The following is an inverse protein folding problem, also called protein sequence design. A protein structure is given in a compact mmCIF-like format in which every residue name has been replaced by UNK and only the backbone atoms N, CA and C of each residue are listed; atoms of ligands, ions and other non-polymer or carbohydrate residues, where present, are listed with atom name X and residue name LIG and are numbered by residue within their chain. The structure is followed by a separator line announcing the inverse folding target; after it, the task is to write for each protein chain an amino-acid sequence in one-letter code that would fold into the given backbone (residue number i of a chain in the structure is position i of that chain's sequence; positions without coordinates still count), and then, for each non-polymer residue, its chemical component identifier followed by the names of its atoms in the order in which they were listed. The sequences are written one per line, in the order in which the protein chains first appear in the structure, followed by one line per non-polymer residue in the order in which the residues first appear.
data_IF_879738527672
#
_entry.id   IF_879738527672
#
_cell.length_a   1.000
_cell.length_b   1.000
_cell.length_c   1.000
_cell.angle_alpha   90.00
_cell.angle_beta   90.00
_cell.angle_gamma   90.00
#
_symmetry.space_group_name_H-M   'P 1'
#
loop_
_entity.id
_entity.type
_entity.pdbx_description
1 polymer ?
#
# COMPACT_ATOMS: atom_id res chain seq x y z
N UNK A 1 -16.78 2.87 -15.95
CA UNK A 1 -17.89 3.41 -15.49
C UNK A 1 -17.11 3.94 -13.91
N UNK A 2 -16.54 4.89 -13.35
CA UNK A 2 -15.88 5.10 -11.94
C UNK A 2 -16.59 5.19 -11.02
N UNK A 3 -16.31 3.91 -10.29
CA UNK A 3 -17.15 3.73 -8.77
C UNK A 3 -16.63 4.90 -7.93
N UNK A 4 -17.25 6.09 -7.70
CA UNK A 4 -17.22 6.87 -6.64
C UNK A 4 -17.29 6.09 -5.30
N UNK A 5 -16.34 5.41 -4.79
CA UNK A 5 -16.50 4.65 -3.72
C UNK A 5 -16.50 6.13 -2.34
N UNK A 6 -17.84 6.23 -1.49
CA UNK A 6 -17.98 7.15 -0.80
C UNK A 6 -17.44 6.25 0.22
N UNK A 7 -15.97 6.57 0.91
CA UNK A 7 -15.23 6.72 2.05
C UNK A 7 -15.87 7.40 3.04
N UNK A 8 -16.44 6.91 4.52
CA UNK A 8 -17.02 7.73 5.55
C UNK A 8 -15.99 7.69 6.01
N UNK A 9 -14.82 9.32 5.88
CA UNK A 9 -13.41 9.15 6.67
C UNK A 9 -14.19 9.67 8.09
N UNK A 10 -13.22 9.73 9.49
CA UNK A 10 -13.37 10.10 10.60
C UNK A 10 -12.59 11.14 10.47
N UNK A 11 -12.92 12.52 11.00
CA UNK A 11 -12.03 13.26 11.15
C UNK A 11 -10.90 13.92 11.51
N UNK A 12 -10.24 12.48 11.84
CA UNK A 12 -9.17 12.13 12.42
C UNK A 12 -8.19 11.57 11.55
N UNK A 13 -8.81 11.00 10.23
CA UNK A 13 -7.94 10.30 8.90
C UNK A 13 -7.98 11.22 7.99
N UNK A 14 -8.77 12.50 8.15
CA UNK A 14 -8.26 13.66 6.95
C UNK A 14 -7.51 14.00 6.55
N UNK A 15 -6.12 14.39 7.40
CA UNK A 15 -5.11 14.13 7.38
C UNK A 15 -4.73 13.21 6.28
N UNK A 16 -4.24 11.87 6.80
CA UNK A 16 -4.16 10.60 6.23
C UNK A 16 -4.47 10.33 4.60
N UNK A 17 -5.45 10.69 4.41
CA UNK A 17 -6.53 10.64 3.43
C UNK A 17 -5.84 11.66 2.19
N UNK A 18 -6.12 13.40 2.73
CA UNK A 18 -4.91 13.70 1.77
C UNK A 18 -3.78 13.72 1.51
N UNK A 19 -2.75 13.26 2.53
CA UNK A 19 -1.29 12.86 2.43
C UNK A 19 -1.33 11.56 0.74
N UNK A 20 -1.81 10.43 1.27
CA UNK A 20 -2.58 9.36 0.45
C UNK A 20 -2.74 9.66 -0.70
N UNK A 21 -3.85 10.93 -0.80
CA UNK A 21 -4.55 10.93 -2.37
C UNK A 21 -3.17 11.74 -2.71
N UNK A 22 -2.18 12.36 -2.87
CA UNK A 22 -0.85 13.38 -2.88
C UNK A 22 0.03 12.45 -3.49
N UNK A 23 0.21 11.60 -2.71
CA UNK A 23 0.92 10.26 -2.93
C UNK A 23 0.65 9.81 -4.37
N UNK A 24 -0.78 9.26 -4.65
CA UNK A 24 -1.12 8.37 -5.54
C UNK A 24 -1.16 9.66 -6.73
N UNK A 25 -1.37 10.82 -6.65
CA UNK A 25 -1.72 11.58 -7.92
C UNK A 25 -0.02 11.49 -8.20
N UNK A 26 1.08 11.70 -7.71
CA UNK A 26 2.28 11.91 -7.79
C UNK A 26 2.92 10.34 -8.71
N UNK A 27 2.15 9.45 -7.88
CA UNK A 27 2.45 8.29 -8.83
C UNK A 27 2.23 7.88 -9.99
N UNK A 28 0.85 8.31 -9.74
CA UNK A 28 0.09 8.04 -11.04
C UNK A 28 0.63 9.11 -12.47
N UNK A 29 1.84 9.88 -11.98
CA UNK A 29 2.38 10.85 -12.95
C UNK A 29 3.70 10.47 -13.31
N UNK A 30 3.84 9.69 -14.45
CA UNK A 30 5.30 9.57 -14.60
C UNK A 30 6.20 10.95 -15.25
N UNK A 31 6.20 11.96 -14.17
CA UNK A 31 7.25 12.90 -14.41
C UNK A 31 8.17 12.96 -12.99
N UNK A 32 9.25 13.35 -13.04
CA UNK A 32 9.95 13.53 -12.20
C UNK A 32 9.49 13.88 -10.96
N UNK A 33 8.81 13.60 -9.73
CA UNK A 33 8.77 14.86 -8.97
C UNK A 33 9.92 14.67 -8.33
N UNK A 34 10.02 15.98 -7.55
CA UNK A 34 11.46 15.97 -6.72
C UNK A 34 11.39 15.38 -5.65
N UNK A 35 12.90 14.68 -5.50
CA UNK A 35 12.86 13.92 -4.71
C UNK A 35 12.73 13.88 -3.10
N UNK A 36 13.26 15.15 -2.96
CA UNK A 36 13.28 15.81 -1.07
C UNK A 36 11.57 15.88 -0.72
N UNK A 37 10.71 16.64 -2.32
CA UNK A 37 9.17 16.73 -1.82
C UNK A 37 8.70 15.16 -1.51
N UNK A 38 9.35 14.52 -2.57
CA UNK A 38 8.91 12.78 -2.31
C UNK A 38 9.24 12.44 -0.82
N UNK A 39 10.12 12.40 -0.64
CA UNK A 39 10.55 11.88 0.69
C UNK A 39 9.89 12.73 1.91
N UNK A 40 9.67 13.94 2.02
CA UNK A 40 9.01 14.05 3.10
C UNK A 40 7.61 14.15 3.36
N UNK A 41 6.76 13.64 1.87
CA UNK A 41 5.35 13.37 1.69
C UNK A 41 5.68 11.74 2.14
N UNK A 42 6.15 10.82 2.03
CA UNK A 42 6.42 9.61 2.09
C UNK A 42 6.79 9.45 4.05
N UNK A 43 7.39 10.56 4.64
CA UNK A 43 7.97 10.64 5.82
C UNK A 43 7.13 10.91 6.74
N UNK A 44 6.38 11.79 6.64
CA UNK A 44 4.31 12.34 6.90
C UNK A 44 3.54 11.04 6.92
N UNK A 45 3.37 10.69 5.90
CA UNK A 45 2.62 9.53 5.74
C UNK A 45 2.29 8.47 6.33
N UNK A 46 3.91 8.30 6.66
CA UNK A 46 4.40 7.16 7.58
C UNK A 46 4.19 7.59 9.06
N UNK A 47 4.45 8.73 9.41
CA UNK A 47 3.77 9.13 10.85
C UNK A 47 2.68 8.72 11.11
N UNK A 48 1.45 9.42 10.08
CA UNK A 48 0.64 9.14 9.71
C UNK A 48 -0.34 7.69 10.44
N UNK A 49 0.51 6.83 9.27
CA UNK A 49 0.17 5.65 9.27
C UNK A 49 0.41 4.48 10.60
N UNK A 50 1.28 4.97 11.12
CA UNK A 50 1.72 4.85 12.35
C UNK A 50 1.34 5.04 14.12
N UNK A 51 0.21 6.43 13.71
CA UNK A 51 -0.15 6.85 14.89
C UNK A 51 -1.72 6.24 14.32
N UNK A 52 -2.44 5.73 13.24
CA UNK A 52 -3.65 5.16 13.07
C UNK A 52 -3.88 3.59 12.96
N UNK A 53 -2.66 2.99 12.61
CA UNK A 53 -2.38 1.68 13.05
C UNK A 53 -3.78 0.87 13.21
N UNK A 54 -4.23 1.32 14.30
CA UNK A 54 -5.28 -0.05 15.24
C UNK A 54 -6.49 1.05 14.12
N UNK A 55 -6.79 1.75 13.72
CA UNK A 55 -8.01 2.39 13.51
C UNK A 55 -8.70 1.42 12.13
N UNK A 56 -10.22 1.17 12.63
CA UNK A 56 -10.68 0.24 11.67
C UNK A 56 -11.12 0.95 10.75
N UNK A 57 -11.52 1.74 10.34
CA UNK A 57 -11.19 2.70 8.74
C UNK A 57 -10.27 2.55 7.48
N UNK A 58 -8.67 2.14 8.36
CA UNK A 58 -7.97 2.18 7.88
C UNK A 58 -7.58 1.37 6.45
N UNK A 59 -7.94 0.09 6.72
CA UNK A 59 -7.61 -1.09 5.53
C UNK A 59 -8.65 -0.45 4.71
N UNK A 60 -9.56 -0.32 4.38
CA UNK A 60 -10.17 0.30 3.34
C UNK A 60 -10.21 1.06 3.11
N UNK A 61 -9.15 2.59 3.40
CA UNK A 61 -8.46 3.46 3.06
C UNK A 61 -7.17 3.16 2.52
N UNK A 62 -6.55 1.82 2.66
CA UNK A 62 -5.49 1.62 2.20
C UNK A 62 -5.72 0.67 0.64
N UNK A 63 -6.97 0.09 0.50
CA UNK A 63 -7.45 -0.79 -0.21
C UNK A 63 -7.86 0.44 -1.30
N UNK A 64 -8.16 1.88 -1.36
CA UNK A 64 -8.87 2.55 -2.10
C UNK A 64 -6.88 3.42 -2.59
N UNK A 65 -5.76 3.33 -1.57
CA UNK A 65 -4.53 4.13 -2.24
C UNK A 65 -3.43 2.77 -2.36
N UNK A 66 -3.41 2.87 -3.57
CA UNK A 66 -2.48 1.77 -3.55
C UNK A 66 -0.77 1.82 -3.27
N UNK A 67 -0.51 3.32 -3.58
CA UNK A 67 0.41 3.59 -3.05
C UNK A 67 0.99 4.24 -1.51
N UNK A 68 -0.05 4.66 -0.82
CA UNK A 68 0.01 4.61 0.53
C UNK A 68 -0.45 3.30 1.16
N UNK A 69 -0.91 2.42 0.43
CA UNK A 69 -0.80 0.66 0.83
C UNK A 69 0.53 0.36 1.03
N UNK A 70 1.60 0.06 0.35
CA UNK A 70 2.49 0.05 -0.20
C UNK A 70 4.10 0.45 0.84
N UNK A 71 3.59 1.57 1.23
CA UNK A 71 3.89 2.88 2.40
C UNK A 71 3.87 2.13 3.88
N UNK A 72 2.25 1.78 4.16
CA UNK A 72 1.94 0.66 5.11
C UNK A 72 2.52 -0.49 5.37
N UNK A 73 2.80 -1.09 4.38
CA UNK A 73 3.39 -2.12 4.38
C UNK A 73 4.73 -2.19 4.86
N UNK A 74 5.36 -1.64 3.87
CA UNK A 74 7.11 -1.38 4.42
C UNK A 74 7.09 -0.68 5.86
N UNK A 75 6.64 0.17 6.02
CA UNK A 75 6.37 0.42 7.35
C UNK A 75 6.46 -0.97 8.85
N UNK A 76 5.37 -1.53 8.14
CA UNK A 76 5.10 -3.26 9.06
C UNK A 76 5.78 -3.99 8.53
N UNK A 77 6.58 -4.45 7.17
CA UNK A 77 7.74 -5.07 7.13
C UNK A 77 8.48 -5.34 8.22
N UNK A 78 9.42 -3.83 8.46
CA UNK A 78 9.99 -3.87 9.51
C UNK A 78 10.05 -4.19 11.41
N UNK A 79 8.57 -4.57 11.20
CA UNK A 79 8.33 -4.65 12.41
C UNK A 79 7.64 -6.45 12.56
N UNK A 80 7.39 -7.15 11.53
CA UNK A 80 6.67 -8.28 11.48
C UNK A 80 6.48 -9.49 10.13
N UNK A 81 7.46 -8.47 9.18
CA UNK A 81 7.57 -9.38 7.80
C UNK A 81 6.55 -9.51 7.04
N UNK A 82 5.31 -9.27 7.24
CA UNK A 82 3.70 -9.64 7.05
C UNK A 82 3.63 -8.70 5.78
N UNK A 83 2.75 -9.35 4.48
CA UNK A 83 2.62 -8.61 3.21
C UNK A 83 0.95 -8.55 3.90
N UNK A 84 0.33 -7.34 3.14
CA UNK A 84 -1.26 -7.46 3.22
C UNK A 84 -1.86 -8.22 2.39
N UNK A 85 -1.21 -8.80 1.35
CA UNK A 85 -1.96 -9.71 0.50
C UNK A 85 -2.67 -11.13 0.82
N UNK A 86 -3.47 -11.28 0.48
CA UNK A 86 -3.98 -12.77 1.25
C UNK A 86 -3.04 -13.87 0.89
N UNK A 87 -2.35 -14.21 2.10
CA UNK A 87 -1.22 -15.12 2.20
C UNK A 87 -1.51 -16.68 1.25
N UNK A 88 -3.04 -16.66 1.36
CA UNK A 88 -2.82 -18.02 0.05
C UNK A 88 -3.09 -17.58 -1.77
N UNK A 89 -3.24 -16.50 -1.76
CA UNK A 89 -2.87 -15.82 -3.08
C UNK A 89 -1.37 -15.83 -3.16
N UNK A 90 -0.45 -15.68 -2.11
CA UNK A 90 1.02 -15.38 -2.27
C UNK A 90 1.59 -16.83 -2.29
N UNK A 91 0.96 -17.78 -1.48
CA UNK A 91 1.59 -19.33 -1.59
C UNK A 91 0.99 -19.56 -2.95
N UNK A 92 -0.34 -19.66 -3.35
CA UNK A 92 -0.51 -20.15 -4.43
C UNK A 92 0.31 -19.84 -5.70
N UNK A 93 0.90 -18.15 -5.60
CA UNK A 93 1.94 -17.67 -6.63
C UNK A 93 2.96 -18.80 -6.76
N UNK A 94 3.76 -18.79 -5.16
CA UNK A 94 5.07 -19.11 -5.01
C UNK A 94 4.55 -21.05 -5.70
N UNK A 95 3.47 -21.86 -5.22
CA UNK A 95 3.69 -23.05 -5.57
C UNK A 95 3.50 -23.65 -7.05
N UNK A 96 2.65 -22.53 -7.99
CA UNK A 96 2.92 -22.29 -9.36
C UNK A 96 4.47 -22.06 -9.97
N UNK A 97 5.07 -21.35 -9.02
CA UNK A 97 6.39 -20.75 -9.68
C UNK A 97 6.98 -21.75 -10.06
N UNK A 98 7.03 -22.47 -9.01
CA UNK A 98 7.63 -24.12 -7.97
C UNK A 98 7.41 -24.87 -9.25
N UNK A 99 6.09 -25.18 -9.58
CA UNK A 99 6.02 -26.42 -10.31
C UNK A 99 5.94 -26.33 -11.74
N UNK A 100 6.23 -24.76 -11.95
CA UNK A 100 6.75 -23.96 -13.56
C UNK A 100 8.09 -24.79 -13.68
N UNK A 101 9.09 -24.58 -12.95
CA UNK A 101 10.25 -24.78 -12.82
C UNK A 101 10.69 -25.62 -12.46
N UNK A 102 10.17 -26.68 -11.65
CA UNK A 102 10.81 -28.37 -11.80
C UNK A 102 10.58 -29.02 -13.25
N UNK A 103 9.24 -28.39 -13.97
CA UNK A 103 8.77 -28.63 -15.22
C UNK A 103 9.98 -28.82 -15.97
N UNK A 104 10.27 -27.31 -16.15
CA UNK A 104 11.57 -26.89 -17.17
C UNK A 104 13.19 -27.51 -16.63
N UNK A 105 13.10 -28.16 -15.64
CA UNK A 105 14.28 -28.33 -14.74
C UNK A 105 14.25 -30.32 -15.52
N UNK A 106 12.86 -30.86 -15.80
CA UNK A 106 12.93 -32.45 -16.28
C UNK A 106 12.87 -32.62 -17.45
N UNK A 107 12.50 -31.85 -18.26
CA UNK A 107 12.20 -31.44 -20.05
C UNK A 107 13.75 -31.09 -20.71
#
# INVERSE_FOLDING_TARGET
MNAVVRITVPQELLSLVRLAHLLQAIEARAQAADPHQYRLLVDKLSAELAQHQGHPALPQLLDHFPAASEVYENLQYAHAGLVRAPLEQSLNSELAVRSLLERVRQG
#
